data_IF_074830788441
#
_entry.id   IF_074830788441
#
_cell.length_a   1.000
_cell.length_b   1.000
_cell.length_c   1.000
_cell.angle_alpha   90.00
_cell.angle_beta   90.00
_cell.angle_gamma   90.00
#
_symmetry.space_group_name_H-M   'P 1'
#
loop_
_entity.id
_entity.type
_entity.pdbx_description
1 polymer ?
#
# COMPACT_ATOMS: atom_id res chain seq x y z
N UNK A 1 -48.52 20.65 39.95
CA UNK A 1 -47.60 19.50 39.72
C UNK A 1 -47.30 19.09 38.59
N UNK A 2 -47.73 19.09 37.08
CA UNK A 2 -47.17 19.08 35.71
C UNK A 2 -46.14 19.35 35.01
N UNK A 3 -45.70 20.90 35.63
CA UNK A 3 -44.60 21.55 35.05
C UNK A 3 -43.39 20.46 36.00
N UNK A 4 -42.96 20.15 36.94
CA UNK A 4 -42.09 19.38 37.07
C UNK A 4 -41.89 18.43 36.40
N UNK A 5 -43.04 17.64 35.87
CA UNK A 5 -42.70 16.43 34.49
C UNK A 5 -42.24 17.18 33.40
N UNK A 6 -42.55 17.94 33.05
CA UNK A 6 -42.33 18.74 31.86
C UNK A 6 -40.72 18.86 31.96
N UNK A 7 -39.92 19.46 33.04
CA UNK A 7 -38.79 20.06 33.29
C UNK A 7 -37.76 18.61 33.28
N UNK A 8 -38.36 17.83 33.63
CA UNK A 8 -37.67 16.50 34.22
C UNK A 8 -37.42 15.74 32.45
N UNK A 9 -38.35 15.77 31.68
CA UNK A 9 -38.62 15.16 30.20
C UNK A 9 -37.59 16.07 29.44
N UNK A 10 -37.72 17.59 29.56
CA UNK A 10 -36.69 18.29 28.91
C UNK A 10 -35.18 18.30 29.07
N UNK A 11 -34.80 17.98 30.41
CA UNK A 11 -33.64 17.67 31.00
C UNK A 11 -33.22 16.31 30.63
N UNK A 12 -34.15 15.03 30.36
CA UNK A 12 -33.78 13.37 29.95
C UNK A 12 -33.27 14.03 28.52
N UNK A 13 -34.54 14.34 27.72
CA UNK A 13 -33.78 14.90 25.79
C UNK A 13 -32.83 15.43 26.05
N UNK A 14 -31.88 16.90 27.02
CA UNK A 14 -31.06 16.96 26.79
C UNK A 14 -30.27 16.65 26.74
N UNK A 15 -29.98 15.59 27.98
CA UNK A 15 -28.92 14.21 27.96
C UNK A 15 -29.02 13.20 27.10
N UNK A 16 -29.80 13.14 26.40
CA UNK A 16 -29.69 12.12 25.75
C UNK A 16 -28.92 12.18 24.33
N UNK A 17 -28.52 13.66 23.82
CA UNK A 17 -28.21 13.89 22.64
C UNK A 17 -26.64 13.36 23.02
N UNK A 18 -25.75 13.57 24.09
CA UNK A 18 -24.49 13.61 24.07
C UNK A 18 -23.88 11.96 23.86
N UNK A 19 -24.64 10.94 23.77
CA UNK A 19 -24.30 9.62 23.90
C UNK A 19 -23.97 8.81 22.58
N UNK A 20 -23.37 9.52 21.39
CA UNK A 20 -22.98 8.92 20.42
C UNK A 20 -22.54 10.05 18.96
N UNK A 21 -21.10 10.52 19.80
CA UNK A 21 -20.08 11.03 19.23
C UNK A 21 -18.86 9.77 18.61
N UNK A 22 -19.05 9.86 17.62
CA UNK A 22 -17.83 8.91 17.80
C UNK A 22 -16.68 9.36 17.58
N UNK A 23 -15.37 8.29 18.21
CA UNK A 23 -14.25 9.10 18.72
C UNK A 23 -13.02 9.16 17.56
N UNK A 24 -13.05 10.05 16.97
CA UNK A 24 -11.92 10.78 16.20
C UNK A 24 -10.26 10.63 16.51
N UNK A 25 -9.08 9.85 16.04
CA UNK A 25 -8.40 10.18 16.24
C UNK A 25 -7.24 10.27 14.91
N UNK A 26 -6.30 11.35 15.09
CA UNK A 26 -5.46 11.73 14.08
C UNK A 26 -4.46 11.29 13.91
N UNK A 27 -3.51 10.34 13.45
CA UNK A 27 -2.04 9.87 13.37
C UNK A 27 -1.19 10.64 12.52
N UNK A 28 -0.03 10.80 12.90
CA UNK A 28 1.24 11.15 11.69
C UNK A 28 1.96 9.51 11.03
N UNK A 29 2.72 10.16 10.42
CA UNK A 29 3.26 8.63 9.58
C UNK A 29 4.07 7.92 10.51
N UNK A 30 4.66 8.43 11.88
CA UNK A 30 5.42 8.41 12.74
C UNK A 30 3.95 7.56 14.19
N UNK A 31 2.77 6.94 14.18
CA UNK A 31 1.87 7.08 14.74
C UNK A 31 1.46 7.62 16.05
N UNK A 32 2.26 9.17 15.64
CA UNK A 32 2.00 9.93 17.08
C UNK A 32 -0.06 10.95 16.81
N UNK A 33 -0.43 11.30 17.84
CA UNK A 33 -1.71 11.78 17.86
C UNK A 33 -1.10 13.31 17.57
N UNK A 34 -1.82 13.53 16.74
CA UNK A 34 -1.70 15.43 16.11
C UNK A 34 -3.27 15.71 15.92
N UNK A 35 -3.02 16.76 15.97
CA UNK A 35 -4.25 18.27 16.04
C UNK A 35 -5.05 17.52 14.13
N UNK A 36 -6.38 17.34 14.13
CA UNK A 36 -7.09 17.63 12.97
C UNK A 36 -6.83 18.37 12.15
N UNK A 37 -5.96 19.44 12.54
CA UNK A 37 -5.53 20.59 11.37
C UNK A 37 -4.26 20.55 11.11
N UNK A 38 -3.41 19.87 11.76
CA UNK A 38 -1.82 19.77 11.65
C UNK A 38 -2.28 17.95 10.63
N UNK A 39 -3.55 17.11 10.49
CA UNK A 39 -4.00 16.50 9.51
C UNK A 39 -4.29 16.69 8.41
N UNK A 40 -5.08 17.67 8.32
CA UNK A 40 -5.77 18.25 7.09
C UNK A 40 -4.40 18.90 6.16
N UNK A 41 -3.75 19.37 7.34
CA UNK A 41 -2.68 20.48 6.53
C UNK A 41 -1.45 19.51 5.89
N UNK A 42 -0.91 18.50 6.27
CA UNK A 42 -0.23 16.95 5.41
C UNK A 42 -1.22 16.49 4.43
N UNK A 43 -2.29 15.87 4.19
CA UNK A 43 -3.14 15.88 3.54
C UNK A 43 -3.04 16.69 2.02
N UNK A 44 -2.97 17.71 2.51
CA UNK A 44 -3.05 19.01 1.05
C UNK A 44 -1.81 18.71 0.30
N UNK A 45 -0.53 17.93 1.45
CA UNK A 45 0.64 17.56 0.35
C UNK A 45 0.56 16.14 -0.41
N UNK A 46 1.07 16.48 -1.57
CA UNK A 46 1.14 15.20 -2.52
C UNK A 46 2.32 14.18 -2.06
N UNK A 47 3.09 14.54 -1.14
CA UNK A 47 4.01 13.13 -0.38
C UNK A 47 3.28 12.19 0.22
N UNK A 48 2.21 12.91 0.93
CA UNK A 48 1.08 12.50 1.53
C UNK A 48 0.25 11.27 1.49
N UNK A 49 -0.05 10.25 2.11
CA UNK A 49 -1.48 9.39 1.45
C UNK A 49 -2.27 9.59 3.02
N UNK A 50 -3.35 9.72 3.09
CA UNK A 50 -4.07 9.98 4.53
C UNK A 50 -5.43 8.79 4.22
N UNK A 51 -5.29 7.96 5.03
CA UNK A 51 -6.00 6.66 4.94
C UNK A 51 -7.45 6.91 6.12
N UNK A 52 -8.49 6.52 6.24
CA UNK A 52 -9.33 6.22 7.20
C UNK A 52 -9.59 5.11 7.33
N UNK A 53 -10.10 4.93 8.30
CA UNK A 53 -10.00 3.16 8.82
C UNK A 53 -11.46 3.77 10.28
N UNK A 54 -12.59 2.97 9.67
CA UNK A 54 -13.26 3.31 11.10
C UNK A 54 -13.79 1.76 11.49
N UNK A 55 -14.14 1.74 12.46
CA UNK A 55 -14.52 0.61 13.18
C UNK A 55 -15.58 1.11 14.34
N UNK A 56 -16.13 -0.08 15.08
CA UNK A 56 -17.84 0.60 15.93
C UNK A 56 -17.30 1.65 16.94
N UNK A 57 -17.41 2.80 16.39
CA UNK A 57 -17.16 4.12 17.95
C UNK A 57 -15.69 4.70 17.86
N UNK A 58 -14.81 4.23 16.68
CA UNK A 58 -13.75 5.06 16.58
C UNK A 58 -13.83 4.76 15.05
N UNK A 59 -13.18 6.28 14.65
CA UNK A 59 -12.77 6.54 13.68
C UNK A 59 -10.64 6.73 13.67
N UNK A 60 -10.48 6.01 13.07
CA UNK A 60 -8.77 6.11 12.80
C UNK A 60 -8.31 7.34 11.56
N UNK A 61 -7.83 8.53 11.51
CA UNK A 61 -7.39 9.20 10.31
C UNK A 61 -5.79 9.16 10.75
N UNK A 62 -4.92 8.20 9.60
CA UNK A 62 -3.81 8.11 9.06
C UNK A 62 -2.85 8.87 7.95
N UNK A 63 -1.73 9.13 8.49
CA UNK A 63 -0.97 10.07 7.50
C UNK A 63 0.18 8.82 7.23
N UNK A 64 0.57 8.59 5.96
CA UNK A 64 1.22 7.54 5.14
C UNK A 64 1.99 8.39 4.30
N UNK A 65 3.26 8.23 4.24
CA UNK A 65 4.43 8.49 3.36
C UNK A 65 3.87 7.67 1.60
N UNK A 66 3.36 8.44 0.80
CA UNK A 66 3.73 7.60 -0.46
C UNK A 66 5.15 7.19 -1.21
N UNK A 67 6.27 7.86 -0.80
CA UNK A 67 7.20 7.66 -0.85
C UNK A 67 7.74 7.79 0.29
N UNK A 68 8.97 6.43 0.49
CA UNK A 68 9.75 6.05 2.02
C UNK A 68 11.32 5.45 1.08
N UNK A 69 12.17 6.35 1.66
CA UNK A 69 13.81 5.95 1.36
C UNK A 69 14.01 5.40 2.47
N UNK A 70 14.96 4.49 2.60
CA UNK A 70 15.69 3.73 4.16
C UNK A 70 16.82 3.26 3.26
N UNK A 71 17.52 2.40 4.41
CA UNK A 71 18.94 1.34 4.14
C UNK A 71 18.44 0.58 5.02
N UNK A 72 18.90 -0.88 4.53
CA UNK A 72 19.19 -1.72 5.50
C UNK A 72 21.02 -2.54 5.46
N UNK A 73 21.61 -3.00 6.22
CA UNK A 73 22.55 -3.23 6.33
C UNK A 73 22.80 -4.73 4.70
N UNK A 74 24.16 -4.53 4.59
CA UNK A 74 24.74 -5.03 3.43
C UNK A 74 24.25 -6.74 3.91
N UNK A 75 24.12 -7.37 5.21
CA UNK A 75 23.86 -8.24 5.96
C UNK A 75 22.27 -9.35 5.76
N UNK A 76 21.59 -7.69 5.91
CA UNK A 76 20.21 -7.65 5.82
C UNK A 76 19.59 -8.21 4.08
N UNK A 77 20.47 -7.53 3.39
CA UNK A 77 20.42 -7.58 1.82
C UNK A 77 20.72 -9.19 1.14
N UNK A 78 21.55 -9.75 1.91
CA UNK A 78 22.00 -10.93 1.12
C UNK A 78 21.55 -11.99 1.93
N UNK A 79 20.53 -11.79 2.91
CA UNK A 79 19.73 -12.70 3.70
C UNK A 79 18.36 -12.55 2.65
N UNK A 80 17.50 -11.87 2.21
CA UNK A 80 16.64 -11.18 1.16
C UNK A 80 16.86 -11.67 0.26
N UNK A 81 18.53 -11.82 -0.57
CA UNK A 81 18.97 -12.42 -1.64
C UNK A 81 18.38 -14.20 -1.79
N UNK A 82 18.96 -14.65 -0.11
CA UNK A 82 18.82 -16.25 -0.28
C UNK A 82 17.88 -15.98 -0.34
N UNK A 83 16.61 -15.70 0.66
CA UNK A 83 15.00 -16.34 0.73
C UNK A 83 14.42 -16.11 -0.56
N UNK A 84 14.69 -15.03 -1.32
CA UNK A 84 13.87 -15.19 -2.83
C UNK A 84 14.76 -16.22 -3.71
N UNK A 85 15.70 -16.10 -3.81
CA UNK A 85 16.24 -17.10 -4.46
C UNK A 85 15.86 -18.73 -3.93
N UNK A 86 16.35 -18.98 -2.91
CA UNK A 86 15.30 -20.41 -2.33
C UNK A 86 13.60 -20.07 -2.78
N UNK A 87 12.94 -19.03 -2.60
CA UNK A 87 11.32 -19.48 -2.85
C UNK A 87 11.39 -18.97 -3.93
N UNK A 88 11.99 -19.00 -4.96
CA UNK A 88 11.49 -18.31 -6.53
C UNK A 88 12.40 -19.73 -7.28
N UNK A 89 13.01 -20.58 -6.71
CA UNK A 89 14.01 -21.21 -7.44
C UNK A 89 14.83 -20.92 -8.43
N UNK A 90 15.66 -18.86 -8.36
CA UNK A 90 15.92 -18.48 -9.42
C UNK A 90 17.41 -17.89 -8.88
N UNK A 91 18.00 -17.72 -9.51
CA UNK A 91 19.41 -17.33 -9.28
C UNK A 91 19.12 -15.52 -9.51
N UNK A 92 19.94 -14.79 -8.13
CA UNK A 92 19.61 -13.00 -8.79
C UNK A 92 21.06 -13.22 -9.16
N UNK A 93 21.36 -12.22 -10.35
CA UNK A 93 22.52 -12.13 -10.73
C UNK A 93 23.44 -11.05 -9.78
N UNK A 94 24.82 -10.69 -9.22
CA UNK A 94 25.40 -10.12 -8.91
C UNK A 94 24.81 -8.39 -8.93
N UNK A 95 25.14 -7.50 -8.17
CA UNK A 95 24.73 -6.16 -8.18
C UNK A 95 23.26 -6.32 -8.95
N UNK A 96 22.94 -6.81 -8.92
CA UNK A 96 21.44 -6.54 -9.54
C UNK A 96 20.05 -6.11 -8.24
N UNK A 97 19.60 -5.29 -8.77
CA UNK A 97 18.35 -4.13 -8.11
C UNK A 97 17.12 -5.33 -7.89
N UNK A 98 17.11 -5.43 -6.86
CA UNK A 98 15.72 -6.61 -6.23
C UNK A 98 14.57 -5.07 -6.57
N UNK A 99 13.30 -5.58 -7.06
CA UNK A 99 12.44 -4.54 -7.33
C UNK A 99 10.82 -5.63 -6.79
N UNK A 100 10.20 -5.55 -6.38
CA UNK A 100 9.24 -6.35 -5.54
C UNK A 100 7.62 -5.26 -5.82
N UNK A 101 6.84 -6.06 -6.25
CA UNK A 101 5.50 -6.02 -6.57
C UNK A 101 4.85 -6.19 -5.49
N UNK A 102 4.19 -5.89 -4.33
CA UNK A 102 3.62 -6.62 -3.24
C UNK A 102 2.48 -6.35 -3.44
N UNK A 103 0.86 -7.38 -2.70
CA UNK A 103 -0.23 -7.35 -2.73
C UNK A 103 -0.56 -7.71 -1.16
N UNK A 104 -0.85 -7.05 -0.45
CA UNK A 104 -1.15 -6.95 0.78
C UNK A 104 -2.42 -8.15 0.49
N UNK A 105 -3.27 -7.47 0.18
CA UNK A 105 -4.90 -7.75 0.41
C UNK A 105 -5.24 -8.20 -0.80
N UNK A 106 -5.47 -9.65 -1.39
CA UNK A 106 -6.58 -9.68 -2.67
C UNK A 106 -8.16 -9.45 -2.55
N UNK A 107 -8.42 -8.78 -1.15
CA UNK A 107 -9.81 -8.26 -1.13
C UNK A 107 -9.80 -6.96 -2.38
N UNK A 108 -8.29 -6.61 -2.19
CA UNK A 108 -8.80 -5.03 -3.19
C UNK A 108 -8.80 -5.50 -4.62
N UNK A 109 -8.91 -7.08 -5.19
CA UNK A 109 -9.40 -7.55 -6.46
C UNK A 109 -10.68 -6.94 -6.33
N UNK A 110 -11.46 -6.26 -5.78
CA UNK A 110 -13.16 -6.12 -6.25
C UNK A 110 -14.09 -7.19 -4.92
N UNK A 111 -13.46 -7.72 -4.15
CA UNK A 111 -14.14 -8.56 -3.18
C UNK A 111 -14.39 -7.48 -2.15
N UNK A 112 -15.52 -6.84 -2.75
CA UNK A 112 -16.38 -5.63 -1.98
C UNK A 112 -16.41 -6.45 -0.13
N UNK A 113 -16.14 -5.44 0.96
CA UNK A 113 -16.62 -5.55 2.41
C UNK A 113 -17.81 -6.05 2.85
N UNK A 114 -19.07 -5.64 1.95
CA UNK A 114 -20.42 -5.79 1.68
C UNK A 114 -20.54 -7.33 1.86
N UNK A 115 -19.32 -8.20 0.69
CA UNK A 115 -19.51 -9.52 0.53
C UNK A 115 -18.56 -10.59 2.11
N UNK A 116 -18.21 -9.67 2.82
CA UNK A 116 -17.86 -10.28 4.36
C UNK A 116 -19.15 -10.51 5.53
N UNK A 117 -20.01 -9.40 4.92
CA UNK A 117 -21.05 -9.33 6.26
C UNK A 117 -22.48 -10.22 5.90
N UNK A 118 -22.75 -10.70 4.30
CA UNK A 118 -23.31 -11.48 4.37
C UNK A 118 -22.94 -13.13 4.28
N UNK A 119 -22.59 -13.38 6.01
CA UNK A 119 -22.40 -14.85 6.09
C UNK A 119 -23.83 -15.25 6.76
N UNK A 120 -25.28 -14.79 6.02
CA UNK A 120 -26.81 -14.91 6.90
C UNK A 120 -27.72 -15.04 5.71
N UNK A 121 -27.55 -14.67 4.41
CA UNK A 121 -28.31 -14.40 3.03
C UNK A 121 -28.00 -16.22 2.19
N UNK A 122 -28.60 -17.12 2.48
CA UNK A 122 -28.53 -18.50 1.72
C UNK A 122 -29.64 -18.10 0.46
N UNK A 123 -29.28 -16.94 -0.35
CA UNK A 123 -30.32 -16.74 -1.37
C UNK A 123 -29.53 -16.47 -2.60
N UNK A 124 -28.75 -17.14 -3.44
CA UNK A 124 -28.45 -17.17 -4.78
C UNK A 124 -28.20 -16.12 -5.19
N UNK A 125 -26.46 -16.48 -5.63
CA UNK A 125 -25.35 -15.81 -6.25
C UNK A 125 -24.24 -16.49 -6.76
N UNK A 126 -23.87 -17.54 -6.02
CA UNK A 126 -22.80 -18.36 -5.57
C UNK A 126 -21.92 -18.13 -6.66
N UNK A 127 -22.15 -18.77 -7.71
CA UNK A 127 -21.47 -19.20 -8.80
C UNK A 127 -20.42 -18.54 -9.91
N UNK A 128 -21.06 -16.57 -9.62
CA UNK A 128 -20.29 -16.01 -10.69
C UNK A 128 -19.45 -15.23 -9.58
N UNK A 129 -18.75 -15.57 -8.56
CA UNK A 129 -17.68 -14.94 -7.46
C UNK A 129 -16.71 -15.25 -8.33
N UNK A 130 -16.40 -16.92 -8.16
CA UNK A 130 -15.14 -17.35 -8.42
C UNK A 130 -13.92 -17.10 -9.98
N UNK A 131 -15.34 -16.44 -10.87
CA UNK A 131 -14.85 -16.84 -12.26
C UNK A 131 -14.41 -15.11 -12.00
N UNK A 132 -14.82 -14.39 -11.56
CA UNK A 132 -14.72 -13.02 -11.76
C UNK A 132 -13.03 -12.56 -10.78
N UNK A 133 -12.70 -12.87 -9.69
CA UNK A 133 -11.75 -13.02 -8.91
C UNK A 133 -10.40 -13.65 -9.91
N UNK A 134 -11.06 -15.13 -10.68
CA UNK A 134 -9.82 -15.43 -11.24
C UNK A 134 -9.47 -14.66 -12.34
N UNK A 135 -10.45 -13.85 -13.16
CA UNK A 135 -10.34 -13.00 -14.42
C UNK A 135 -9.39 -12.04 -13.93
N UNK A 136 -9.80 -11.54 -12.60
CA UNK A 136 -8.70 -10.73 -12.37
C UNK A 136 -7.41 -11.02 -11.92
N UNK A 137 -6.93 -11.84 -11.37
CA UNK A 137 -5.84 -12.28 -10.48
C UNK A 137 -5.47 -12.89 -12.06
N UNK A 138 -6.05 -13.21 -13.64
CA UNK A 138 -5.44 -13.33 -15.18
C UNK A 138 -4.64 -12.40 -15.37
N UNK A 139 -5.21 -11.51 -15.36
CA UNK A 139 -5.00 -10.15 -15.39
C UNK A 139 -3.62 -9.63 -14.87
N UNK A 140 -3.36 -9.50 -13.67
CA UNK A 140 -2.94 -8.70 -12.81
C UNK A 140 -1.24 -10.00 -12.98
N UNK A 141 -1.54 -11.22 -13.45
CA UNK A 141 -0.37 -12.24 -13.96
C UNK A 141 0.04 -11.61 -15.10
N UNK A 142 -0.65 -11.45 -15.88
CA UNK A 142 -0.26 -11.23 -17.52
C UNK A 142 0.47 -9.41 -17.14
N UNK A 143 -0.59 -8.48 -16.11
CA UNK A 143 0.77 -7.51 -16.07
C UNK A 143 1.79 -8.08 -15.40
N UNK A 144 2.15 -8.38 -14.29
CA UNK A 144 3.11 -8.87 -13.79
C UNK A 144 4.36 -9.40 -14.61
N UNK A 145 3.73 -10.36 -15.28
CA UNK A 145 4.66 -10.83 -16.85
C UNK A 145 5.24 -10.05 -17.69
N UNK A 146 4.42 -9.11 -18.04
CA UNK A 146 5.15 -7.62 -18.77
C UNK A 146 5.78 -6.62 -18.51
N UNK A 147 5.51 -6.82 -17.04
CA UNK A 147 6.45 -6.04 -16.05
C UNK A 147 7.94 -6.33 -16.06
N UNK A 148 7.44 -7.80 -15.90
CA UNK A 148 9.16 -8.28 -15.39
C UNK A 148 9.80 -8.51 -16.76
N UNK A 149 9.29 -9.09 -17.87
CA UNK A 149 9.89 -9.09 -19.51
C UNK A 149 10.43 -7.93 -19.16
N UNK A 150 9.73 -6.39 -19.27
CA UNK A 150 10.46 -5.10 -19.83
C UNK A 150 11.54 -5.00 -18.58
N UNK A 151 11.19 -4.51 -17.62
CA UNK A 151 12.51 -4.24 -16.72
C UNK A 151 13.51 -5.30 -16.71
N UNK A 152 13.13 -6.49 -16.86
CA UNK A 152 14.09 -7.63 -16.69
C UNK A 152 15.40 -7.13 -17.94
N UNK A 153 14.77 -6.47 -19.05
CA UNK A 153 15.27 -6.46 -20.60
C UNK A 153 16.45 -5.35 -20.41
N UNK A 154 15.74 -3.96 -19.74
CA UNK A 154 16.42 -3.06 -19.67
C UNK A 154 17.29 -2.76 -19.22
N UNK A 155 17.19 -3.32 -17.70
CA UNK A 155 17.69 -3.03 -16.28
C UNK A 155 18.55 -4.02 -16.12
N UNK A 156 19.71 -4.04 -15.17
CA UNK A 156 20.05 -5.31 -14.42
C UNK A 156 19.20 -5.38 -13.07
N UNK A 157 18.31 -6.03 -12.81
CA UNK A 157 16.92 -5.79 -11.72
C UNK A 157 16.80 -7.29 -11.81
N UNK A 158 16.03 -7.98 -10.56
CA UNK A 158 15.34 -9.06 -10.33
C UNK A 158 14.13 -8.80 -9.50
N UNK A 159 13.06 -8.99 -10.50
CA UNK A 159 11.30 -8.28 -10.56
C UNK A 159 11.01 -9.96 -10.11
N UNK A 160 9.76 -9.28 -8.67
CA UNK A 160 9.37 -10.37 -8.18
C UNK A 160 7.95 -9.53 -8.08
N UNK A 161 7.09 -10.84 -8.45
CA UNK A 161 5.17 -10.11 -7.96
C UNK A 161 5.17 -11.02 -6.53
N UNK A 162 5.14 -10.23 -5.18
CA UNK A 162 4.72 -10.81 -3.89
C UNK A 162 3.18 -10.73 -3.53
N UNK A 163 2.63 -11.78 -3.00
CA UNK A 163 1.68 -11.68 -2.09
C UNK A 163 1.54 -12.53 -0.80
N UNK A 164 0.37 -11.92 0.24
CA UNK A 164 0.50 -12.40 1.16
C UNK A 164 -0.72 -13.52 1.39
N UNK A 165 -0.77 -14.35 1.61
CA UNK A 165 -2.66 -14.71 1.39
C UNK A 165 -3.59 -14.47 3.04
N UNK A 166 -3.89 -13.76 2.49
CA UNK A 166 -4.62 -13.15 3.79
C UNK A 166 -6.12 -12.49 2.74
N UNK A 167 -7.44 -13.65 2.68
CA UNK A 167 -7.74 -14.99 3.53
C UNK A 167 -6.81 -15.84 2.96
N UNK A 168 -6.78 -17.06 3.73
CA UNK A 168 -5.56 -18.20 3.13
C UNK A 168 -6.31 -19.25 1.98
N UNK A 169 -7.63 -19.04 1.40
CA UNK A 169 -8.32 -19.67 0.65
C UNK A 169 -7.99 -19.40 -0.71
N UNK A 170 -6.98 -18.11 -0.76
CA UNK A 170 -6.70 -17.64 -2.04
C UNK A 170 -5.53 -17.71 -2.82
N UNK A 171 -4.82 -18.59 -1.75
CA UNK A 171 -3.33 -19.30 -2.24
C UNK A 171 -3.50 -20.23 -3.56
N UNK A 172 -4.48 -20.93 -4.17
CA UNK A 172 -5.09 -22.01 -5.19
C UNK A 172 -4.98 -21.01 -6.17
N UNK A 173 -4.98 -19.75 -6.09
CA UNK A 173 -5.75 -18.99 -7.36
C UNK A 173 -4.72 -18.18 -8.03
N UNK A 174 -3.18 -18.13 -7.31
CA UNK A 174 -2.74 -17.70 -7.87
C UNK A 174 -1.06 -18.51 -8.25
N UNK A 175 -0.48 -18.16 -9.77
CA UNK A 175 0.32 -19.72 -10.08
C UNK A 175 1.72 -18.64 -9.64
N UNK A 176 2.35 -20.46 -9.03
CA UNK A 176 3.61 -20.00 -8.11
C UNK A 176 4.64 -19.23 -9.41
N UNK A 177 4.39 -19.55 -10.58
CA UNK A 177 5.82 -19.42 -11.78
C UNK A 177 5.60 -17.73 -11.63
N UNK A 178 4.79 -16.99 -11.09
CA UNK A 178 4.56 -15.89 -11.46
C UNK A 178 4.62 -14.74 -10.27
N UNK A 179 4.07 -15.58 -8.92
CA UNK A 179 3.73 -14.96 -7.58
C UNK A 179 4.54 -15.72 -6.44
N UNK A 180 5.31 -15.28 -5.66
CA UNK A 180 5.65 -15.69 -4.80
C UNK A 180 5.51 -15.10 -3.47
N UNK A 181 4.90 -16.38 -3.00
CA UNK A 181 3.96 -16.30 -1.87
C UNK A 181 4.99 -15.59 -0.67
N UNK A 182 5.00 -14.66 0.27
CA UNK A 182 5.50 -14.17 1.26
C UNK A 182 5.10 -15.06 2.95
N UNK A 183 6.04 -15.06 3.36
CA UNK A 183 6.02 -15.68 4.58
C UNK A 183 5.99 -15.09 5.98
N UNK A 184 5.52 -13.65 5.32
CA UNK A 184 5.48 -12.37 6.05
C UNK A 184 6.83 -11.76 6.51
N UNK A 185 7.81 -11.94 6.04
CA UNK A 185 8.78 -11.29 5.91
C UNK A 185 9.35 -9.86 4.88
N UNK A 186 8.51 -10.05 4.13
CA UNK A 186 8.59 -9.01 3.48
C UNK A 186 7.41 -7.79 4.18
N UNK A 187 6.32 -8.28 4.60
CA UNK A 187 5.11 -7.43 5.21
C UNK A 187 5.60 -6.99 6.44
N UNK A 188 6.35 -7.79 7.21
CA UNK A 188 7.20 -7.07 8.39
C UNK A 188 8.08 -6.43 8.44
N UNK A 189 9.64 -6.35 7.26
CA UNK A 189 10.25 -5.26 6.75
C UNK A 189 9.86 -4.13 6.37
N UNK A 190 9.09 -4.14 5.41
CA UNK A 190 8.53 -3.34 4.67
C UNK A 190 7.47 -2.93 4.32
N UNK A 191 6.17 -3.74 4.12
CA UNK A 191 4.95 -3.28 3.98
C UNK A 191 3.96 -3.91 5.54
N UNK A 192 4.39 -3.28 6.44
CA UNK A 192 3.62 -3.11 7.67
C UNK A 192 2.37 -3.08 7.88
N UNK A 193 1.96 -1.67 7.09
CA UNK A 193 0.61 -0.93 7.13
C UNK A 193 0.06 -1.62 5.63
N UNK A 194 -1.32 -2.34 5.88
CA UNK A 194 -1.60 -2.83 4.69
C UNK A 194 -2.15 -1.41 3.55
N UNK A 195 -1.79 -1.62 2.66
CA UNK A 195 -2.32 -0.88 1.53
C UNK A 195 -1.64 -0.09 1.07
N UNK A 196 -0.79 0.00 2.16
CA UNK A 196 0.10 2.01 2.44
C UNK A 196 1.27 2.09 1.01
N UNK A 197 2.29 0.67 0.69
CA UNK A 197 3.40 0.53 -0.33
C UNK A 197 2.72 -0.68 -1.52
N UNK A 198 2.70 -0.28 -2.02
CA UNK A 198 2.18 -1.51 -3.37
C UNK A 198 4.05 -2.57 -4.23
N UNK A 199 5.14 -1.27 -3.81
CA UNK A 199 6.16 -1.58 -4.54
C UNK A 199 7.41 -1.44 -3.74
N UNK A 200 8.38 -2.27 -3.68
CA UNK A 200 9.55 -2.17 -3.28
C UNK A 200 10.84 -2.31 -4.47
N UNK A 201 11.90 -1.14 -4.33
CA UNK A 201 13.03 -1.36 -5.04
C UNK A 201 14.33 -1.16 -3.97
N UNK A 202 15.20 -2.21 -4.20
CA UNK A 202 16.13 -2.75 -3.33
C UNK A 202 17.90 -2.28 -4.10
N UNK A 203 18.58 -1.61 -3.84
CA UNK A 203 19.83 -1.45 -4.37
C UNK A 203 20.76 -2.92 -3.93
N UNK A 204 21.54 -3.27 -4.39
CA UNK A 204 22.85 -4.22 -4.14
C UNK A 204 23.18 -3.50 -2.53
N UNK A 205 23.80 -2.19 -2.78
CA UNK A 205 24.35 -2.04 -1.51
C UNK A 205 23.25 -1.46 -0.52
N UNK A 206 22.10 -2.11 -0.28
CA UNK A 206 21.14 -1.80 0.68
C UNK A 206 20.33 -0.62 1.10
N UNK A 207 20.62 0.10 -0.15
CA UNK A 207 19.41 1.48 0.36
C UNK A 207 18.15 0.80 -0.36
N UNK A 208 16.79 1.18 0.04
CA UNK A 208 15.65 1.01 -0.60
C UNK A 208 14.77 2.22 -1.28
N UNK A 209 13.39 2.35 -1.95
CA UNK A 209 12.72 3.16 -1.67
C UNK A 209 11.07 2.08 -1.40
N UNK A 210 10.51 2.90 -1.22
CA UNK A 210 9.08 2.42 -1.27
C UNK A 210 8.25 3.05 -1.60
N UNK A 211 7.46 2.47 -2.84
CA UNK A 211 6.27 2.96 -2.93
C UNK A 211 4.55 2.94 -2.89
N UNK A 212 4.10 3.44 -2.23
CA UNK A 212 2.62 3.93 -1.64
C UNK A 212 1.47 4.73 -2.63
N UNK A 213 2.43 5.23 -4.03
CA UNK A 213 1.91 5.54 -5.03
C UNK A 213 2.41 5.20 -6.21
N UNK A 214 1.79 5.63 -7.43
CA UNK A 214 2.01 5.04 -9.14
C UNK A 214 3.47 6.42 -9.12
N UNK A 215 4.17 5.70 -10.03
CA UNK A 215 5.03 6.72 -10.86
C UNK A 215 5.06 6.02 -12.32
N UNK A 216 5.41 6.98 -13.25
CA UNK A 216 5.53 6.66 -14.32
C UNK A 216 6.64 5.87 -14.71
N UNK A 217 6.73 5.15 -16.07
CA UNK A 217 7.80 4.68 -16.91
C UNK A 217 8.75 5.53 -16.80
N UNK A 218 8.98 6.56 -16.99
CA UNK A 218 9.95 7.82 -17.26
C UNK A 218 10.76 7.91 -15.40
N UNK A 219 9.65 8.04 -14.86
CA UNK A 219 10.02 8.60 -13.28
C UNK A 219 10.75 6.55 -12.44
N UNK A 220 10.39 5.77 -13.49
CA UNK A 220 11.27 4.63 -13.00
C UNK A 220 12.27 4.15 -13.36
N UNK A 221 12.74 4.37 -14.88
CA UNK A 221 13.96 4.48 -16.10
C UNK A 221 14.71 5.29 -14.88
N UNK A 222 14.68 6.81 -14.66
CA UNK A 222 15.05 7.71 -14.07
C UNK A 222 15.92 7.12 -12.45
N UNK A 223 14.54 6.37 -11.78
CA UNK A 223 15.04 5.53 -10.36
C UNK A 223 16.25 4.89 -10.65
N UNK A 224 15.89 4.16 -11.39
CA UNK A 224 16.56 2.78 -11.88
C UNK A 224 17.66 2.70 -12.96
N UNK A 225 18.08 3.81 -13.88
CA UNK A 225 19.35 4.35 -13.88
C UNK A 225 19.92 5.36 -12.89
N UNK A 226 19.74 5.73 -11.75
CA UNK A 226 21.17 6.36 -11.53
C UNK A 226 21.52 5.64 -10.02
N UNK A 227 22.84 5.26 -10.22
CA UNK A 227 23.44 5.05 -9.29
C UNK A 227 23.36 5.42 -7.91
N UNK A 228 23.38 6.38 -7.67
CA UNK A 228 23.18 7.33 -6.14
C UNK A 228 22.23 8.00 -6.05
N UNK A 229 21.06 8.10 -5.08
CA UNK A 229 20.07 8.46 -5.00
C UNK A 229 19.93 9.44 -4.24
N UNK A 230 21.23 10.05 -3.92
CA UNK A 230 21.40 11.43 -2.86
C UNK A 230 20.53 12.74 -3.54
N UNK A 231 20.18 12.89 -4.50
CA UNK A 231 19.57 13.84 -5.31
C UNK A 231 17.74 13.82 -4.99
N UNK A 232 17.35 12.24 -5.28
CA UNK A 232 16.23 11.93 -5.46
C UNK A 232 16.13 11.98 -3.80
N UNK A 233 16.46 12.09 -2.54
CA UNK A 233 16.12 11.86 -1.36
C UNK A 233 15.75 13.29 -1.10
N UNK A 234 16.51 14.30 -1.44
CA UNK A 234 16.79 15.71 -1.17
C UNK A 234 15.67 16.16 -1.86
N UNK A 235 14.95 15.95 -3.29
CA UNK A 235 14.38 15.80 -3.58
C UNK A 235 12.88 16.04 -2.49
N UNK A 236 12.96 14.30 -2.11
CA UNK A 236 11.87 13.80 -1.37
C UNK A 236 11.56 14.66 -0.30
N UNK A 237 12.79 15.09 0.90
CA UNK A 237 12.95 15.52 1.55
C UNK A 237 12.30 16.67 1.59
N UNK A 238 12.41 18.16 0.52
CA UNK A 238 12.02 19.21 0.16
C UNK A 238 10.48 18.87 0.22
N UNK A 239 10.01 18.27 -0.48
CA UNK A 239 8.82 18.32 -1.06
C UNK A 239 8.10 17.81 0.00
N UNK A 240 8.58 16.78 0.96
CA UNK A 240 7.88 16.72 2.48
C UNK A 240 7.19 18.18 2.78
N UNK A 241 8.31 19.19 2.62
CA UNK A 241 7.92 20.96 3.42
C UNK A 241 7.45 21.75 2.55
N UNK A 242 7.26 22.00 1.03
CA UNK A 242 6.67 22.67 0.23
C UNK A 242 5.48 22.23 -0.25
N UNK A 243 4.70 21.49 0.49
CA UNK A 243 3.07 21.21 0.59
C UNK A 243 2.35 20.36 -1.00
N UNK A 244 2.52 21.89 -1.78
CA UNK A 244 1.59 21.54 -2.92
C UNK A 244 2.42 21.02 -4.28
N UNK A 245 3.70 21.34 -4.17
CA UNK A 245 4.58 21.00 -5.50
C UNK A 245 5.81 20.02 -4.89
N UNK A 246 5.58 18.63 -5.61
CA UNK A 246 6.69 17.85 -5.46
C UNK A 246 7.65 18.19 -6.39
N UNK A 247 9.13 17.68 -6.03
CA UNK A 247 10.11 18.30 -6.71
C UNK A 247 10.75 17.08 -7.36
N UNK A 248 11.58 17.31 -8.76
CA UNK A 248 12.19 16.69 -9.36
C UNK A 248 10.82 15.16 -10.25
N UNK A 249 12.05 13.69 -9.74
CA UNK A 249 10.59 12.63 -10.03
C UNK A 249 9.67 12.53 -9.08
N UNK A 250 9.10 13.50 -8.04
CA UNK A 250 8.01 13.05 -7.19
C UNK A 250 7.12 14.62 -8.03
N UNK A 251 7.26 15.22 -9.13
CA UNK A 251 6.34 16.07 -9.45
C UNK A 251 4.97 15.31 -10.32
N UNK A 252 3.84 15.69 -9.41
CA UNK A 252 2.79 14.66 -10.20
C UNK A 252 2.80 15.71 -11.84
N UNK A 253 2.83 14.51 -12.68
CA UNK A 253 2.31 14.48 -13.70
C UNK A 253 1.18 14.12 -14.27
N UNK A 254 0.52 14.78 -14.38
CA UNK A 254 -0.73 14.82 -14.58
C UNK A 254 -0.85 13.95 -16.31
N UNK A 255 -1.32 12.70 -16.08
CA UNK A 255 -1.51 11.45 -17.12
C UNK A 255 -2.59 11.02 -17.38
N UNK A 256 -3.13 11.70 -18.23
CA UNK A 256 -4.62 11.43 -18.23
C UNK A 256 -4.96 9.77 -19.30
N UNK A 257 -3.93 9.11 -19.37
CA UNK A 257 -3.68 7.33 -19.79
C UNK A 257 -3.93 6.89 -18.57
N UNK A 258 -4.81 6.00 -18.66
CA UNK A 258 -4.42 4.49 -17.58
C UNK A 258 -3.44 3.27 -18.65
N UNK A 259 -2.33 3.71 -19.20
CA UNK A 259 -1.66 2.57 -19.65
C UNK A 259 -1.54 1.88 -18.12
N UNK A 260 -1.63 0.53 -18.50
CA UNK A 260 -1.03 -0.47 -17.70
C UNK A 260 0.53 -0.36 -17.33
N UNK A 261 0.52 0.63 -16.02
CA UNK A 261 1.95 0.83 -15.35
C UNK A 261 2.32 -0.25 -14.50
N UNK A 262 3.59 -0.70 -14.32
CA UNK A 262 4.31 -1.82 -13.43
C UNK A 262 4.51 -1.50 -12.26
N UNK A 263 4.33 -0.06 -12.25
CA UNK A 263 4.59 0.81 -10.83
C UNK A 263 3.19 1.95 -10.21
#
# INVERSE_FOLDING_TARGET
MHLKKYILSALFLLTSTIIFSQQEVYLDEHMNEISEQAFKEKCNNIMFKCLTYSSEGLIIQKILYRYKFGEISETHFQQIKKVLIRDSNKAIPEGSTIIIKYTDNVNTLGLTPKEKLFKGSTTSNSLHRPRRVKKQIKHLEVSAKKCKQQLEADYPVAFYSMYQPNPPNIEPLFNSDVWLKDSGLFKNLFFKIAQDNCALILKPDGEFMLLGSHLSDNQIDQILKQSDWSTFKNDWKNSLIHGKKALGVFKTQFTPNTLTHCF
#
